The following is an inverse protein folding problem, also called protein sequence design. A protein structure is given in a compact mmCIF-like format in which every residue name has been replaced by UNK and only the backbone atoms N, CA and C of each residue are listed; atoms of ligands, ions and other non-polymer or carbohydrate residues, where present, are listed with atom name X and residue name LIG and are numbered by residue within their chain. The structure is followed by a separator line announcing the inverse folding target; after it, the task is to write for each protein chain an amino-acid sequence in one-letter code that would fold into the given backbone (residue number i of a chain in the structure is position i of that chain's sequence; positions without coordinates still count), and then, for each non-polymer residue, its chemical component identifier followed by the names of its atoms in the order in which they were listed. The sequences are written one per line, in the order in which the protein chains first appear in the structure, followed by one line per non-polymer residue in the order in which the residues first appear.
data_IF_127319829698
#
_entry.id   IF_127319829698
#
_cell.length_a   1.000
_cell.length_b   1.000
_cell.length_c   1.000
_cell.angle_alpha   90.00
_cell.angle_beta   90.00
_cell.angle_gamma   90.00
#
_symmetry.space_group_name_H-M   'P 1'
#
loop_
_entity.id
_entity.type
_entity.pdbx_description
1 polymer ?
#
# COMPACT_ATOMS: atom_id res chain seq x y z
N UNK A 1 -36.13 -49.55 37.94
CA UNK A 1 -34.69 -49.40 37.85
C UNK A 1 -34.13 -49.90 36.69
N UNK A 2 -34.05 -48.80 36.13
CA UNK A 2 -32.63 -48.02 35.40
C UNK A 2 -32.07 -48.95 34.64
N UNK A 3 -31.94 -48.13 33.37
CA UNK A 3 -31.25 -47.90 32.02
C UNK A 3 -30.28 -48.87 31.35
N UNK A 4 -30.60 -49.39 30.32
CA UNK A 4 -29.71 -49.81 29.06
C UNK A 4 -29.17 -49.19 28.63
N UNK A 5 -27.98 -49.64 28.01
CA UNK A 5 -27.05 -48.41 27.18
C UNK A 5 -27.72 -48.01 25.78
N UNK A 6 -26.88 -46.80 24.63
CA UNK A 6 -25.93 -46.71 24.34
C UNK A 6 -26.83 -46.55 22.91
N UNK A 7 -26.43 -45.09 21.64
CA UNK A 7 -26.38 -45.70 20.25
C UNK A 7 -27.47 -44.80 19.77
N UNK A 8 -27.63 -43.67 18.81
CA UNK A 8 -26.32 -43.15 17.58
C UNK A 8 -26.96 -41.67 17.30
N UNK A 9 -25.68 -40.69 17.57
CA UNK A 9 -25.41 -39.78 16.68
C UNK A 9 -24.20 -39.59 15.65
N UNK A 10 -24.42 -40.11 14.74
CA UNK A 10 -23.57 -39.85 13.03
C UNK A 10 -22.95 -38.51 13.14
N UNK A 11 -21.87 -37.97 13.51
CA UNK A 11 -21.15 -36.63 12.98
C UNK A 11 -20.47 -37.26 11.62
N UNK A 12 -20.53 -36.40 10.57
CA UNK A 12 -19.67 -36.55 9.31
C UNK A 12 -18.05 -36.38 9.59
N UNK A 13 -17.41 -37.11 8.90
CA UNK A 13 -16.37 -37.20 8.69
C UNK A 13 -16.32 -35.73 7.24
N UNK A 14 -14.92 -34.66 8.02
CA UNK A 14 -14.34 -33.59 6.82
C UNK A 14 -12.61 -34.42 7.00
N UNK A 15 -12.40 -34.37 6.13
CA UNK A 15 -10.98 -35.91 5.78
C UNK A 15 -9.91 -34.27 6.25
N UNK A 16 -8.68 -34.70 7.00
CA UNK A 16 -7.63 -34.99 7.72
C UNK A 16 -7.13 -35.52 7.66
N UNK A 17 -6.76 -35.46 6.33
CA UNK A 17 -5.37 -35.72 5.27
C UNK A 17 -3.90 -35.50 6.54
N UNK A 18 -3.87 -36.25 7.14
CA UNK A 18 -2.21 -36.44 7.58
C UNK A 18 -1.18 -35.12 8.27
N UNK A 19 -1.27 -34.84 9.80
CA UNK A 19 -0.43 -34.85 10.29
C UNK A 19 0.07 -36.18 11.16
N UNK A 20 1.27 -36.58 10.32
CA UNK A 20 1.88 -37.55 11.26
C UNK A 20 2.68 -37.23 12.82
N UNK A 21 2.09 -37.59 13.38
CA UNK A 21 2.20 -37.85 14.87
C UNK A 21 3.37 -38.86 15.24
N UNK A 22 4.79 -38.25 15.44
CA UNK A 22 5.95 -39.08 15.55
C UNK A 22 6.35 -38.34 16.95
N UNK A 23 5.38 -38.91 17.90
CA UNK A 23 6.21 -38.62 19.77
C UNK A 23 7.63 -38.74 19.78
N UNK A 24 8.31 -38.33 20.02
CA UNK A 24 9.45 -37.97 20.73
C UNK A 24 10.76 -36.92 20.65
N UNK A 25 10.56 -36.44 22.08
CA UNK A 25 11.78 -35.43 22.36
C UNK A 25 11.00 -33.54 21.97
N UNK A 26 11.08 -33.09 23.55
CA UNK A 26 10.26 -31.80 23.52
C UNK A 26 11.58 -30.97 23.38
N UNK A 27 11.55 -30.45 22.18
CA UNK A 27 12.05 -29.00 21.69
C UNK A 27 10.96 -28.41 20.86
N UNK A 28 10.86 -27.13 21.28
CA UNK A 28 9.61 -26.53 20.68
C UNK A 28 9.97 -25.64 19.85
N UNK A 29 9.86 -26.43 18.32
CA UNK A 29 9.85 -25.36 17.07
C UNK A 29 8.71 -24.75 16.97
N UNK A 30 8.05 -23.50 17.83
CA UNK A 30 7.10 -22.73 16.75
C UNK A 30 7.06 -22.95 15.35
N UNK A 31 6.41 -23.72 14.82
CA UNK A 31 6.34 -23.86 13.50
C UNK A 31 5.71 -22.47 13.09
N UNK A 32 6.38 -21.00 12.89
CA UNK A 32 6.07 -20.02 12.56
C UNK A 32 5.58 -20.16 11.26
N UNK A 33 4.44 -19.66 11.01
CA UNK A 33 3.45 -19.38 9.79
C UNK A 33 3.98 -18.01 9.59
N UNK A 34 4.96 -17.73 8.44
CA UNK A 34 5.42 -16.71 8.08
C UNK A 34 4.30 -16.81 6.37
N UNK A 35 3.30 -16.30 7.00
CA UNK A 35 2.75 -14.90 6.07
C UNK A 35 3.55 -15.01 5.39
N UNK A 36 4.45 -14.94 3.79
CA UNK A 36 5.70 -13.96 3.42
C UNK A 36 4.89 -12.82 3.06
N UNK A 37 4.62 -11.90 3.04
CA UNK A 37 4.55 -10.65 3.13
C UNK A 37 5.50 -9.92 1.79
N UNK A 38 4.90 -9.86 0.88
CA UNK A 38 5.53 -9.39 -0.35
C UNK A 38 6.53 -7.89 0.64
N UNK A 39 8.28 -8.22 0.30
CA UNK A 39 8.62 -6.47 0.20
C UNK A 39 8.54 -5.78 -0.37
N UNK A 40 8.48 -4.10 0.28
CA UNK A 40 8.22 -2.78 -0.39
C UNK A 40 9.36 -2.54 -1.25
N UNK A 41 9.12 -2.04 -2.52
CA UNK A 41 9.58 -1.69 -3.15
C UNK A 41 11.17 -0.36 -2.52
N UNK A 42 10.27 0.11 -1.24
CA UNK A 42 11.10 1.54 -0.65
C UNK A 42 11.59 0.87 0.77
N UNK A 43 11.42 0.12 1.15
CA UNK A 43 11.61 -0.47 2.29
C UNK A 43 13.22 0.07 2.87
N UNK A 44 14.14 0.93 2.49
CA UNK A 44 14.93 1.45 2.66
C UNK A 44 15.14 2.38 3.13
N UNK A 45 13.91 3.55 2.28
CA UNK A 45 13.68 4.76 2.19
C UNK A 45 13.13 4.74 3.84
N UNK A 46 12.10 3.77 3.89
CA UNK A 46 11.22 3.40 5.22
C UNK A 46 11.89 3.44 6.30
N UNK A 47 13.12 2.36 6.39
CA UNK A 47 13.97 2.27 7.38
C UNK A 47 14.70 3.26 7.98
N UNK A 48 15.24 4.22 6.47
CA UNK A 48 16.07 5.41 7.24
C UNK A 48 15.72 6.51 7.91
N UNK A 49 14.07 6.37 7.81
CA UNK A 49 13.54 7.41 8.70
C UNK A 49 13.34 7.04 10.30
N UNK A 50 14.09 5.89 10.67
CA UNK A 50 13.92 5.24 11.83
C UNK A 50 12.98 5.45 13.00
N UNK A 51 11.55 4.97 12.06
CA UNK A 51 10.28 4.87 12.68
C UNK A 51 10.77 4.15 13.94
N UNK A 52 9.91 4.35 15.39
CA UNK A 52 9.15 3.62 16.70
C UNK A 52 8.14 3.26 15.87
N UNK A 53 7.65 2.76 14.95
CA UNK A 53 6.14 1.80 14.78
C UNK A 53 6.26 1.20 13.47
N UNK A 54 5.57 0.25 13.36
CA UNK A 54 5.96 -0.14 11.71
C UNK A 54 5.13 0.78 11.06
N UNK A 55 5.43 0.70 9.56
CA UNK A 55 5.19 1.85 8.42
C UNK A 55 5.40 0.99 7.41
N UNK A 56 4.28 0.99 6.79
CA UNK A 56 2.92 1.40 6.76
C UNK A 56 1.89 0.93 7.72
N UNK A 57 1.43 2.41 8.51
CA UNK A 57 0.24 1.97 9.48
C UNK A 57 -1.00 1.30 8.87
N UNK A 58 -2.08 1.01 9.45
CA UNK A 58 -3.63 0.54 9.15
C UNK A 58 -3.49 0.65 7.67
N UNK A 59 -2.52 -0.35 7.05
CA UNK A 59 -2.95 -1.00 5.32
C UNK A 59 -4.07 -1.90 5.41
N UNK A 60 -4.49 -1.97 4.38
CA UNK A 60 -4.79 -3.03 3.58
C UNK A 60 -4.66 -3.32 1.90
N UNK A 61 -4.43 -4.47 1.25
CA UNK A 61 -4.20 -4.99 -0.28
C UNK A 61 -5.35 -4.27 -0.49
N UNK A 62 -5.09 -3.52 -2.35
CA UNK A 62 -6.56 -2.99 -2.68
C UNK A 62 -6.95 -4.08 -4.02
N UNK A 63 -8.34 -4.41 -3.57
CA UNK A 63 -8.57 -5.29 -4.49
C UNK A 63 -9.34 -4.60 -5.58
N UNK A 64 -8.86 -5.26 -6.82
CA UNK A 64 -9.26 -4.53 -8.10
C UNK A 64 -10.12 -3.42 -8.25
N UNK A 65 -9.16 -2.52 -7.45
CA UNK A 65 -9.83 -0.89 -7.47
C UNK A 65 -9.31 -0.07 -8.52
N UNK A 66 -9.82 0.41 -9.40
CA UNK A 66 -9.47 1.78 -10.10
C UNK A 66 -9.37 3.10 -8.96
N UNK A 67 -7.69 3.98 -9.42
CA UNK A 67 -7.60 4.70 -8.96
C UNK A 67 -6.96 5.49 -9.31
N UNK A 68 -6.59 7.22 -9.26
CA UNK A 68 -6.39 8.00 -10.03
C UNK A 68 -5.26 9.00 -9.09
N UNK A 69 -3.67 9.45 -9.98
CA UNK A 69 -3.04 10.03 -9.58
C UNK A 69 -2.48 11.33 -10.32
N UNK A 70 -2.07 12.14 -9.80
CA UNK A 70 -1.12 12.94 -11.06
C UNK A 70 0.21 12.24 -11.08
N UNK A 71 0.35 12.28 -12.56
CA UNK A 71 1.18 12.21 -13.35
C UNK A 71 2.12 13.29 -14.19
N UNK A 72 3.56 12.77 -14.50
CA UNK A 72 4.15 13.53 -15.94
C UNK A 72 3.51 12.45 -17.03
N UNK A 73 3.94 12.93 -18.49
CA UNK A 73 3.83 12.40 -19.91
C UNK A 73 4.82 11.97 -20.19
N UNK A 74 5.40 10.65 -20.71
CA UNK A 74 4.91 9.88 -20.85
C UNK A 74 5.10 8.94 -18.95
N UNK A 75 3.74 8.35 -18.83
CA UNK A 75 3.67 7.14 -17.93
C UNK A 75 4.96 6.79 -17.67
N UNK A 76 6.01 6.65 -18.45
CA UNK A 76 7.29 6.06 -17.63
C UNK A 76 8.28 7.12 -17.43
N UNK A 77 8.05 7.97 -17.10
CA UNK A 77 8.55 8.90 -16.49
C UNK A 77 9.26 8.90 -15.25
N UNK A 78 10.81 8.64 -14.88
CA UNK A 78 10.86 8.03 -13.56
C UNK A 78 10.82 8.84 -12.37
N UNK A 79 10.11 9.79 -12.65
CA UNK A 79 9.04 10.82 -11.35
C UNK A 79 7.61 10.43 -10.94
N UNK A 80 7.18 9.80 -12.13
CA UNK A 80 5.75 9.00 -11.78
C UNK A 80 5.99 8.32 -11.20
N UNK A 81 5.43 7.52 -9.84
CA UNK A 81 4.80 6.58 -8.62
C UNK A 81 6.05 6.44 -7.57
N UNK A 82 6.87 7.68 -7.16
CA UNK A 82 7.90 7.68 -6.33
C UNK A 82 6.91 8.27 -5.08
N UNK A 83 7.43 7.66 -4.01
CA UNK A 83 6.67 8.31 -3.34
C UNK A 83 7.65 9.41 -2.56
N UNK A 84 6.50 10.52 -1.80
CA UNK A 84 6.91 11.56 -1.04
C UNK A 84 8.03 11.72 -0.76
N UNK A 85 8.73 10.68 0.15
CA UNK A 85 10.03 11.08 0.45
C UNK A 85 11.18 10.74 0.17
N UNK A 86 10.80 10.23 -1.07
CA UNK A 86 11.97 9.85 -2.62
C UNK A 86 11.82 11.19 -3.46
N UNK A 87 10.45 11.79 -3.69
CA UNK A 87 10.27 12.36 -4.76
C UNK A 87 10.89 13.98 -4.14
N UNK A 88 10.60 14.43 -2.89
CA UNK A 88 11.15 15.56 -2.11
C UNK A 88 12.53 15.57 -2.11
N UNK A 89 13.16 14.60 -2.31
CA UNK A 89 14.39 14.61 -2.00
C UNK A 89 15.25 14.91 -3.75
N UNK A 90 14.28 14.10 -4.57
CA UNK A 90 14.90 14.94 -6.03
C UNK A 90 14.86 16.17 -6.21
N UNK A 91 14.02 16.89 -6.19
CA UNK A 91 13.27 18.35 -6.04
C UNK A 91 13.90 18.76 -5.56
N UNK A 92 14.96 18.61 -4.60
CA UNK A 92 15.50 19.31 -3.61
C UNK A 92 14.29 19.88 -2.74
N UNK A 93 13.58 19.55 -2.29
CA UNK A 93 12.56 20.51 -1.57
C UNK A 93 12.98 20.43 -0.11
N UNK A 94 13.33 21.05 0.75
CA UNK A 94 13.30 20.56 2.19
C UNK A 94 12.12 20.30 3.10
N UNK A 95 12.00 19.05 3.25
CA UNK A 95 11.14 18.97 4.32
C UNK A 95 11.70 18.22 5.53
N UNK A 96 11.04 19.22 6.38
CA UNK A 96 11.60 18.76 8.18
C UNK A 96 11.72 17.78 8.82
N UNK A 97 11.61 16.43 8.52
CA UNK A 97 11.84 14.90 8.44
C UNK A 97 12.21 15.08 10.32
N UNK A 98 13.31 15.58 11.02
CA UNK A 98 13.30 15.46 12.03
C UNK A 98 12.32 15.36 13.22
N UNK A 99 11.54 17.16 12.92
CA UNK A 99 10.75 17.46 13.92
C UNK A 99 9.17 17.02 13.63
N UNK A 100 9.08 15.50 12.31
CA UNK A 100 7.94 15.28 12.44
C UNK A 100 7.70 14.07 13.31
N UNK A 101 6.17 13.78 13.57
CA UNK A 101 6.05 12.64 14.22
C UNK A 101 5.74 11.27 13.29
N UNK A 102 6.12 10.04 13.65
CA UNK A 102 6.10 9.24 12.80
C UNK A 102 5.50 8.74 11.79
N UNK A 103 3.76 9.18 12.35
CA UNK A 103 3.11 8.97 11.26
C UNK A 103 3.00 10.08 10.16
N UNK A 104 3.22 10.77 10.20
CA UNK A 104 3.57 12.58 9.14
C UNK A 104 4.44 11.68 8.19
N UNK A 105 5.81 11.45 8.81
CA UNK A 105 6.57 10.67 8.30
C UNK A 105 6.24 9.18 7.23
N UNK A 106 5.11 8.48 8.09
CA UNK A 106 5.35 7.33 7.20
C UNK A 106 4.20 7.42 6.26
N UNK A 107 3.12 8.76 6.20
CA UNK A 107 2.48 8.68 5.53
C UNK A 107 3.05 9.19 4.16
N UNK A 108 4.41 10.05 3.94
CA UNK A 108 5.68 10.15 3.09
C UNK A 108 5.88 9.29 2.14
N UNK A 109 6.11 8.17 3.23
CA UNK A 109 6.97 6.75 2.38
C UNK A 109 5.52 6.09 1.20
N UNK A 110 4.61 6.75 1.20
CA UNK A 110 3.62 6.14 -0.08
C UNK A 110 3.61 7.42 -1.01
N UNK A 111 3.34 7.00 -2.21
CA UNK A 111 2.72 7.29 -3.16
C UNK A 111 1.84 7.91 -3.23
N UNK A 112 1.54 8.52 -3.57
CA UNK A 112 -0.15 9.77 -3.75
C UNK A 112 -1.24 9.07 -4.57
N UNK A 113 -2.39 8.80 -4.29
CA UNK A 113 -3.56 8.12 -4.63
C UNK A 113 -4.74 9.55 -4.99
N UNK A 114 -6.10 9.00 -5.61
CA UNK A 114 -7.43 9.54 -5.09
C UNK A 114 -8.03 8.36 -5.72
N UNK A 115 -9.02 8.20 -5.18
CA UNK A 115 -10.26 7.57 -5.26
C UNK A 115 -11.56 7.66 -6.36
N UNK A 116 -11.13 8.48 -7.00
CA UNK A 116 -11.83 8.97 -7.97
C UNK A 116 -11.40 10.55 -8.46
N UNK A 117 -11.16 10.26 -9.82
CA UNK A 117 -10.84 11.56 -10.76
C UNK A 117 -11.22 12.73 -10.46
N UNK A 118 -12.33 13.48 -9.54
CA UNK A 118 -13.26 14.33 -9.01
C UNK A 118 -12.27 14.78 -7.88
N UNK A 119 -11.76 13.46 -7.18
CA UNK A 119 -11.21 13.93 -5.69
C UNK A 119 -9.54 14.68 -6.89
N UNK A 120 -9.03 13.78 -7.52
CA UNK A 120 -7.88 14.19 -7.92
C UNK A 120 -7.77 15.26 -8.53
N UNK A 121 -9.03 15.79 -9.35
CA UNK A 121 -8.68 17.54 -10.23
C UNK A 121 -9.02 18.39 -8.53
N UNK A 122 -9.81 18.17 -7.74
CA UNK A 122 -10.25 19.22 -6.62
C UNK A 122 -8.85 19.48 -5.78
N UNK A 123 -8.16 18.47 -5.92
CA UNK A 123 -7.06 18.53 -5.03
C UNK A 123 -5.80 19.19 -5.82
N UNK A 124 -5.87 19.44 -6.67
CA UNK A 124 -5.16 19.89 -7.72
C UNK A 124 -5.08 21.32 -8.14
N UNK A 125 -6.52 21.37 -8.47
CA UNK A 125 -7.34 23.15 -8.64
C UNK A 125 -7.26 23.57 -7.22
N UNK A 126 -7.49 23.15 -6.18
CA UNK A 126 -7.28 23.76 -4.70
C UNK A 126 -5.73 24.11 -4.33
N UNK A 127 -5.05 23.36 -4.81
CA UNK A 127 -3.26 23.53 -4.62
C UNK A 127 -2.56 25.14 -5.19
N UNK A 128 -1.87 25.47 -4.34
CA UNK A 128 -1.15 27.10 -4.67
C UNK A 128 -0.52 26.75 -6.07
N UNK A 129 -0.12 27.92 -6.84
CA UNK A 129 0.51 27.81 -7.76
C UNK A 129 1.84 27.43 -7.93
N UNK A 130 2.68 28.14 -6.43
CA UNK A 130 3.88 27.46 -6.00
C UNK A 130 3.98 25.88 -5.55
N UNK A 131 3.27 25.97 -5.27
CA UNK A 131 3.18 24.25 -4.94
C UNK A 131 3.21 23.49 -6.39
N UNK A 132 2.29 23.42 -7.46
CA UNK A 132 2.27 22.97 -8.51
C UNK A 132 3.15 23.37 -9.38
N UNK A 133 3.97 24.08 -9.47
CA UNK A 133 5.32 24.35 -9.92
C UNK A 133 6.48 23.81 -9.68
N UNK A 134 6.41 23.38 -8.08
CA UNK A 134 7.28 22.93 -7.31
C UNK A 134 6.89 21.03 -7.83
N UNK A 135 5.92 20.87 -7.58
CA UNK A 135 5.51 19.41 -7.82
C UNK A 135 6.10 18.94 -9.68
N UNK A 136 5.43 20.09 -10.85
CA UNK A 136 5.57 20.10 -11.83
C UNK A 136 4.74 18.81 -12.54
N UNK A 137 3.71 18.32 -12.07
CA UNK A 137 2.79 17.05 -12.88
C UNK A 137 1.90 18.03 -13.85
N UNK A 138 2.13 17.37 -15.15
CA UNK A 138 1.46 18.00 -16.12
C UNK A 138 0.13 17.21 -16.56
N UNK A 139 0.19 16.03 -16.04
CA UNK A 139 -1.54 15.27 -16.09
C UNK A 139 -2.03 14.45 -15.14
N UNK A 140 -3.56 13.84 -14.85
CA UNK A 140 -3.64 12.88 -14.41
C UNK A 140 -3.59 11.63 -15.14
N UNK A 141 -3.71 10.59 -14.80
CA UNK A 141 -3.58 9.00 -14.98
C UNK A 141 -3.93 7.70 -14.21
N UNK A 142 -5.00 7.47 -14.46
CA UNK A 142 -5.79 6.08 -13.65
C UNK A 142 -5.18 5.09 -14.24
N UNK A 143 -5.21 3.64 -13.45
CA UNK A 143 -4.79 2.19 -13.59
C UNK A 143 -5.60 1.65 -12.28
N UNK A 144 -5.58 0.11 -12.77
CA UNK A 144 -6.31 -0.87 -11.90
C UNK A 144 -5.17 -1.42 -11.01
N UNK A 145 -5.50 -1.14 -9.43
CA UNK A 145 -4.66 -1.85 -8.21
C UNK A 145 -4.93 -2.97 -7.52
N UNK A 146 -4.60 -3.64 -7.39
CA UNK A 146 -4.56 -5.14 -6.82
C UNK A 146 -3.91 -5.60 -5.68
N UNK A 147 -4.09 -7.20 -5.16
CA UNK A 147 -3.35 -7.32 -3.87
C UNK A 147 -1.67 -7.64 -4.59
N UNK A 148 -1.64 -7.55 -5.49
CA UNK A 148 -0.21 -7.98 -5.83
C UNK A 148 0.97 -6.42 -5.89
N UNK A 149 0.27 -5.84 -6.46
CA UNK A 149 0.90 -4.12 -6.22
C UNK A 149 1.83 -4.15 -5.27
N UNK A 150 0.89 -3.95 -3.76
CA UNK A 150 1.04 -3.16 -2.53
C UNK A 150 0.04 -2.92 -1.86
N UNK A 151 0.19 -2.13 -1.05
CA UNK A 151 -1.02 -1.59 0.43
C UNK A 151 -1.02 -0.03 0.22
N UNK A 152 -2.81 -0.18 0.58
CA UNK A 152 -3.09 0.95 0.88
C UNK A 152 -3.26 1.90 2.03
N UNK A 153 -3.27 2.92 2.40
CA UNK A 153 -3.45 3.55 3.54
C UNK A 153 -4.76 3.54 3.31
N UNK A 154 -5.99 3.61 4.31
CA UNK A 154 -7.64 4.20 4.43
C UNK A 154 -7.64 5.28 3.80
N UNK A 155 -8.65 5.87 2.62
CA UNK A 155 -8.70 6.81 2.32
C UNK A 155 -8.97 8.34 2.69
N UNK A 156 -8.66 8.75 3.48
CA UNK A 156 -8.95 10.33 3.42
C UNK A 156 -10.68 10.69 2.90
N UNK A 157 -11.02 11.58 3.92
CA UNK A 157 -12.25 12.21 3.47
C UNK A 157 -12.83 12.81 1.95
N UNK A 158 -11.19 13.40 1.72
CA UNK A 158 -11.31 14.06 0.36
C UNK A 158 -10.79 12.97 -0.94
N UNK A 159 -10.95 11.72 -0.54
CA UNK A 159 -9.70 10.61 -1.31
C UNK A 159 -8.96 10.14 -1.43
N UNK A 160 -8.10 10.99 -0.62
CA UNK A 160 -6.62 10.99 -1.08
C UNK A 160 -6.09 9.82 -0.34
N UNK A 161 -5.10 8.81 -0.40
CA UNK A 161 -4.08 7.98 0.13
C UNK A 161 -3.13 8.02 -0.51
N UNK A 162 -2.52 7.10 0.50
CA UNK A 162 -0.69 6.76 0.54
C UNK A 162 -0.58 5.44 -0.15
N UNK A 163 -0.67 4.99 -1.07
CA UNK A 163 -0.02 3.51 -1.27
C UNK A 163 1.61 2.74 -1.78
N UNK A 164 1.75 1.84 -1.18
CA UNK A 164 3.07 1.62 -1.01
C UNK A 164 3.47 0.25 -1.60
N UNK A 165 4.22 0.80 -2.71
CA UNK A 165 4.41 -0.17 -3.70
C UNK A 165 4.86 -1.21 -3.36
N UNK A 166 4.93 -2.53 -3.81
CA UNK A 166 5.62 -4.50 -3.77
C UNK A 166 6.53 -4.10 -4.57
N UNK A 167 7.88 -4.69 -4.28
CA UNK A 167 9.30 -4.92 -4.64
C UNK A 167 8.47 -5.58 -6.40
N UNK A 168 7.95 -6.45 -6.68
CA UNK A 168 7.31 -6.77 -7.69
C UNK A 168 6.24 -5.92 -8.54
N UNK A 169 5.80 -5.23 -8.04
CA UNK A 169 4.67 -4.09 -9.11
C UNK A 169 5.72 -3.17 -10.26
N UNK A 170 4.87 -3.37 -11.06
CA UNK A 170 5.38 -2.53 -12.27
C UNK A 170 3.52 -1.32 -12.60
N UNK A 171 3.81 -0.42 -11.96
CA UNK A 171 2.55 0.17 -12.10
C UNK A 171 2.51 1.21 -13.68
N UNK A 172 3.32 1.29 -14.20
CA UNK A 172 4.36 1.81 -15.60
C UNK A 172 3.21 0.80 -16.62
N UNK A 173 3.07 -0.29 -16.61
CA UNK A 173 2.25 -1.13 -17.63
C UNK A 173 0.45 -1.06 -17.16
N UNK A 174 0.51 -0.50 -15.57
CA UNK A 174 -0.98 -0.77 -15.18
C UNK A 174 -1.58 0.73 -15.64
N UNK A 175 -1.03 1.95 -15.53
CA UNK A 175 -1.52 2.92 -15.52
C UNK A 175 -1.87 3.80 -17.54
N UNK A 176 -2.78 4.82 -17.21
CA UNK A 176 -2.49 5.08 -18.56
C UNK A 176 -2.90 7.14 -18.29
N UNK A 177 -2.11 7.56 -18.97
CA UNK A 177 -2.60 9.11 -19.43
C UNK A 177 -4.16 9.55 -19.73
N UNK A 178 -4.39 9.97 -19.00
CA UNK A 178 -5.89 10.16 -19.14
C UNK A 178 -6.36 11.69 -19.34
N UNK A 179 -5.50 12.54 -18.91
CA UNK A 179 -5.71 14.57 -19.71
C UNK A 179 -5.03 15.24 -18.78
N UNK A 180 -4.74 16.35 -19.67
CA UNK A 180 -3.89 17.24 -18.74
C UNK A 180 -4.39 17.60 -17.95
N UNK A 181 -3.92 18.42 -16.60
CA UNK A 181 -3.79 19.25 -15.50
C UNK A 181 -4.01 21.03 -15.74
N UNK A 182 -5.28 21.27 -15.72
CA UNK A 182 -5.17 22.86 -15.82
C UNK A 182 -4.13 23.74 -15.35
N UNK A 183 -3.55 24.20 -15.64
CA UNK A 183 -2.36 25.61 -15.37
C UNK A 183 -1.27 24.61 -14.18
N UNK A 184 -1.00 23.56 -15.18
CA UNK A 184 0.10 22.82 -14.74
C UNK A 184 1.98 23.68 -15.20
#
# INVERSE_FOLDING_TARGET
MVKKSNSNYTYHEYDIHSCIVIFFFILLQATYCTSNAMPLKYQKEIDGLNLQNLCPTETVSPLGVEVFRWSYNPITHERNFLPNVVFDRIINHPYPYHIKDNPTKCKRCGASFFTTIKSAVNAWENMSAQNKANLGYTHIASGILDEKDGLINKPSVTGHFGFYEFDTADLTRKFKILSELKNA
#
